data_IF_448309319032
#
_entry.id   IF_448309319032
#
_cell.length_a   1.000
_cell.length_b   1.000
_cell.length_c   1.000
_cell.angle_alpha   90.00
_cell.angle_beta   90.00
_cell.angle_gamma   90.00
#
_symmetry.space_group_name_H-M   'P 1'
#
loop_
_entity.id
_entity.type
_entity.pdbx_description
1 polymer ?
#
# COMPACT_ATOMS: atom_id res chain seq x y z
N UNK A 1 -2.04 -12.25 -18.61
CA UNK A 1 -1.53 -12.08 -17.42
C UNK A 1 -2.66 -11.92 -16.17
N UNK A 2 -2.66 -12.89 -15.27
CA UNK A 2 -3.67 -13.24 -13.89
C UNK A 2 -3.41 -11.82 -13.40
N UNK A 3 -4.77 -11.60 -12.73
CA UNK A 3 -5.18 -10.37 -12.05
C UNK A 3 -4.83 -10.84 -10.54
N UNK A 4 -4.60 -12.10 -10.48
CA UNK A 4 -4.36 -12.52 -9.08
C UNK A 4 -2.69 -12.13 -8.30
N UNK A 5 -2.17 -12.29 -9.78
CA UNK A 5 0.24 -11.97 -9.69
C UNK A 5 -0.36 -10.36 -9.09
N UNK A 6 -1.32 -9.39 -10.08
CA UNK A 6 -0.79 -8.29 -10.05
C UNK A 6 -1.16 -7.48 -8.40
N UNK A 7 -2.75 -8.64 -7.70
CA UNK A 7 -2.95 -8.29 -6.30
C UNK A 7 -1.92 -8.67 -5.21
N UNK A 8 -1.59 -9.95 -5.72
CA UNK A 8 -0.11 -10.42 -4.55
C UNK A 8 1.00 -9.28 -4.82
N UNK A 9 1.01 -8.50 -5.64
CA UNK A 9 2.60 -7.82 -5.88
C UNK A 9 2.08 -6.48 -5.15
N UNK A 10 0.82 -6.17 -5.25
CA UNK A 10 0.19 -4.90 -4.53
C UNK A 10 0.32 -4.95 -3.38
N UNK A 11 -0.43 -6.23 -2.78
CA UNK A 11 -0.50 -6.73 -1.37
C UNK A 11 0.86 -6.55 -1.05
N UNK A 12 1.95 -7.43 -0.92
CA UNK A 12 3.20 -7.38 -1.16
C UNK A 12 3.74 -6.07 -0.93
N UNK A 13 3.83 -4.97 -2.06
CA UNK A 13 4.44 -3.57 -1.82
C UNK A 13 3.60 -3.07 -0.37
N UNK A 14 2.20 -2.67 -0.15
CA UNK A 14 1.77 -2.24 0.76
C UNK A 14 2.32 -3.13 2.09
N UNK A 15 2.64 -4.17 2.09
CA UNK A 15 2.94 -4.70 3.25
C UNK A 15 4.63 -4.42 3.94
N UNK A 16 5.21 -4.49 2.33
CA UNK A 16 6.67 -3.78 3.23
C UNK A 16 6.83 -2.02 2.80
N UNK A 17 5.85 -1.34 2.63
CA UNK A 17 5.72 0.08 2.80
C UNK A 17 5.35 0.33 4.16
N UNK A 18 4.25 -0.99 4.53
CA UNK A 18 4.14 -0.22 6.32
C UNK A 18 5.13 -0.87 7.24
N UNK A 19 5.73 -1.78 6.72
CA UNK A 19 6.37 -2.24 7.65
C UNK A 19 7.65 -0.66 7.81
N UNK A 20 7.89 -0.43 6.30
CA UNK A 20 9.13 1.01 6.76
C UNK A 20 8.61 1.87 7.48
N UNK A 21 7.47 2.15 7.11
CA UNK A 21 6.68 3.31 7.46
C UNK A 21 6.61 2.72 9.17
N UNK A 22 5.95 1.24 9.75
CA UNK A 22 6.03 1.43 11.29
C UNK A 22 7.83 1.88 11.59
N UNK A 23 8.81 1.04 10.74
CA UNK A 23 10.16 1.53 11.50
C UNK A 23 10.62 2.85 11.65
N UNK A 24 9.96 3.83 10.28
CA UNK A 24 9.99 5.54 10.81
C UNK A 24 9.29 6.26 11.82
N UNK A 25 7.84 5.27 12.03
CA UNK A 25 7.61 5.79 12.89
C UNK A 25 8.05 5.65 14.50
N UNK A 26 8.67 4.61 14.72
CA UNK A 26 9.38 3.79 15.86
C UNK A 26 10.43 4.64 16.15
N UNK A 27 11.01 5.46 14.86
CA UNK A 27 12.02 6.18 14.96
C UNK A 27 12.11 7.88 14.89
N UNK A 28 13.03 8.30 15.44
CA UNK A 28 12.72 10.08 15.68
C UNK A 28 12.86 10.08 14.12
N UNK A 29 12.16 10.07 13.17
CA UNK A 29 11.48 10.40 11.82
C UNK A 29 10.52 11.37 11.88
N UNK A 30 10.93 12.69 10.84
CA UNK A 30 10.40 14.19 10.64
C UNK A 30 8.82 13.52 10.15
N UNK A 31 7.93 14.33 10.52
CA UNK A 31 6.67 13.76 10.19
C UNK A 31 5.96 14.02 8.89
N UNK A 32 6.76 14.91 8.02
CA UNK A 32 6.88 15.04 6.78
C UNK A 32 6.94 14.02 6.02
N UNK A 33 7.94 12.99 6.12
CA UNK A 33 8.29 11.54 5.74
C UNK A 33 7.21 10.80 6.48
N UNK A 34 6.99 10.49 7.34
CA UNK A 34 5.76 9.65 8.30
C UNK A 34 4.09 10.04 6.57
N UNK A 35 4.21 11.49 7.39
CA UNK A 35 2.97 11.58 6.12
C UNK A 35 2.68 11.66 4.74
N UNK A 36 3.99 11.38 3.68
CA UNK A 36 4.19 11.07 2.76
C UNK A 36 4.00 9.77 2.27
N UNK A 37 4.90 8.98 3.41
CA UNK A 37 4.98 7.61 3.17
C UNK A 37 3.17 7.07 3.54
N UNK A 38 2.59 8.31 4.61
CA UNK A 38 1.26 7.29 4.52
C UNK A 38 0.13 7.83 3.62
N UNK A 39 0.28 8.80 2.55
CA UNK A 39 -0.59 9.38 1.69
C UNK A 39 0.15 8.02 0.30
N UNK A 40 1.13 7.89 -0.07
CA UNK A 40 1.62 7.08 -0.67
C UNK A 40 0.89 5.39 -0.73
N UNK A 41 0.89 5.13 0.97
CA UNK A 41 -0.03 4.07 1.64
C UNK A 41 -0.88 3.93 0.99
N UNK A 42 -1.99 4.98 1.14
CA UNK A 42 -3.14 5.10 1.15
C UNK A 42 -3.56 4.89 -0.42
N UNK A 43 -3.27 5.58 -1.23
CA UNK A 43 -3.18 5.37 -2.51
C UNK A 43 -2.29 3.88 -3.12
N UNK A 44 -2.02 3.16 -2.78
CA UNK A 44 -1.78 1.90 -2.56
C UNK A 44 -2.73 0.76 -2.03
N UNK A 45 -3.01 1.36 -1.17
CA UNK A 45 -4.77 0.29 -0.77
C UNK A 45 -5.92 0.82 -1.69
N UNK A 46 -6.12 1.86 -2.15
CA UNK A 46 -6.89 2.21 -3.15
C UNK A 46 -6.73 1.71 -4.38
N UNK A 47 -5.76 1.78 -5.01
CA UNK A 47 -5.55 0.73 -6.15
C UNK A 47 -5.50 -0.72 -6.25
N UNK A 48 -5.09 -1.53 -5.00
CA UNK A 48 -5.76 -2.59 -4.37
C UNK A 48 -6.95 -3.11 -4.26
N UNK A 49 -7.53 -1.94 -3.57
CA UNK A 49 -9.09 -1.89 -3.77
C UNK A 49 -9.54 -1.91 -5.11
N UNK A 50 -9.31 -1.42 -5.90
CA UNK A 50 -10.25 -0.77 -6.89
C UNK A 50 -9.75 -1.97 -8.25
N UNK A 51 -8.53 -2.66 -8.53
CA UNK A 51 -8.50 -3.81 -8.91
C UNK A 51 -9.06 -4.93 -7.98
N UNK A 52 -9.14 -5.21 -6.87
CA UNK A 52 -10.25 -6.21 -6.34
C UNK A 52 -11.89 -6.06 -6.32
N UNK A 53 -12.03 -4.96 -6.33
CA UNK A 53 -13.52 -4.42 -6.52
C UNK A 53 -13.85 -4.72 -7.63
N UNK A 54 -13.21 -4.88 -8.87
CA UNK A 54 -13.51 -4.46 -10.56
C UNK A 54 -13.53 -6.32 -11.08
N UNK A 55 -13.33 -7.09 -9.65
CA UNK A 55 -13.74 -8.74 -10.13
C UNK A 55 -15.50 -8.52 -9.39
N UNK A 56 -16.17 -7.83 -8.85
CA UNK A 56 -17.81 -8.55 -8.19
C UNK A 56 -18.46 -7.49 -9.45
N UNK A 57 -18.37 -6.93 -10.18
CA UNK A 57 -19.63 -6.91 -11.41
C UNK A 57 -19.45 -7.38 -12.72
N UNK A 58 -19.34 -8.57 -12.59
CA UNK A 58 -19.15 -9.38 -13.86
C UNK A 58 -20.20 -10.94 -13.54
#
# INVERSE_FOLDING_TARGET
MCNEQLLEELKTEIEIKREKLNSLVIGEVSKEEVLKFSIELDELIHKYYKYSNAKNEQ
#
